data_IF_577747919305
#
_entry.id   IF_577747919305
#
_cell.length_a   1.000
_cell.length_b   1.000
_cell.length_c   1.000
_cell.angle_alpha   90.00
_cell.angle_beta   90.00
_cell.angle_gamma   90.00
#
_symmetry.space_group_name_H-M   'P 1'
#
loop_
_entity.id
_entity.type
_entity.pdbx_description
1 polymer ?
#
# COMPACT_ATOMS: atom_id res chain seq x y z
N UNK A 1 33.83 -1.35 27.98
CA UNK A 1 32.25 -1.62 27.80
C UNK A 1 32.29 -1.34 26.79
N UNK A 2 31.74 -2.72 25.89
CA UNK A 2 31.64 -2.92 24.78
C UNK A 2 29.43 -2.69 24.49
N UNK A 3 29.25 -1.08 24.43
CA UNK A 3 28.02 -1.03 24.02
C UNK A 3 27.52 -1.71 22.54
N UNK A 4 26.73 -2.84 23.01
CA UNK A 4 26.11 -3.81 21.74
C UNK A 4 25.22 -2.91 21.24
N UNK A 5 25.09 -2.44 19.78
CA UNK A 5 24.87 -1.29 18.46
C UNK A 5 23.11 -1.90 19.14
N UNK A 6 22.80 -0.95 18.93
CA UNK A 6 20.82 -0.96 19.35
C UNK A 6 20.71 -2.00 18.27
N UNK A 7 19.26 -2.73 18.51
CA UNK A 7 19.08 -3.91 17.34
C UNK A 7 18.43 -3.18 16.66
N UNK A 8 17.87 -3.70 15.67
CA UNK A 8 16.78 -3.16 14.39
C UNK A 8 16.00 -3.42 14.80
N UNK A 9 15.06 -2.81 15.06
CA UNK A 9 13.38 -2.84 15.10
C UNK A 9 12.66 -2.71 13.67
N UNK A 10 11.55 -3.22 13.37
CA UNK A 10 10.36 -3.03 12.13
C UNK A 10 8.73 -2.96 13.32
N UNK A 11 8.21 -1.54 13.48
CA UNK A 11 7.36 -0.95 14.04
C UNK A 11 6.18 -1.58 12.98
N UNK A 12 5.21 -2.24 13.10
CA UNK A 12 3.99 -2.58 12.02
C UNK A 12 2.64 -3.02 12.62
N UNK A 13 1.65 -3.33 11.66
CA UNK A 13 0.53 -3.65 12.11
C UNK A 13 0.04 -4.56 11.34
N UNK A 14 -0.86 -5.68 11.81
CA UNK A 14 -2.01 -6.69 11.17
C UNK A 14 -2.41 -5.80 9.68
N UNK A 15 -2.60 -6.39 8.68
CA UNK A 15 -2.82 -5.90 7.68
C UNK A 15 -2.75 -4.63 6.68
N UNK A 16 -1.44 -4.40 7.13
CA UNK A 16 -0.78 -2.87 6.80
C UNK A 16 0.09 -3.70 5.47
N UNK A 17 -0.14 -3.62 4.45
CA UNK A 17 0.60 -4.29 2.89
C UNK A 17 1.97 -3.78 3.14
N UNK A 18 2.13 -2.38 3.13
CA UNK A 18 3.60 -1.95 3.44
C UNK A 18 4.31 -2.55 4.65
N UNK A 19 4.08 -3.03 5.50
CA UNK A 19 4.71 -3.84 6.56
C UNK A 19 5.03 -4.62 6.30
N UNK A 20 4.49 -5.38 5.39
CA UNK A 20 4.74 -6.91 5.10
C UNK A 20 5.95 -6.50 4.03
N UNK A 21 5.71 -6.00 3.00
CA UNK A 21 6.72 -5.61 2.09
C UNK A 21 8.05 -5.04 2.65
N UNK A 22 7.79 -4.14 3.83
CA UNK A 22 8.92 -3.67 4.68
C UNK A 22 9.77 -5.05 5.34
N UNK A 23 9.05 -5.83 5.81
CA UNK A 23 10.07 -6.97 6.40
C UNK A 23 10.24 -8.24 5.52
N UNK A 24 9.41 -8.29 4.40
CA UNK A 24 10.04 -9.40 3.29
C UNK A 24 11.46 -8.79 2.68
N UNK A 25 11.42 -7.27 2.54
CA UNK A 25 12.53 -6.83 2.08
C UNK A 25 14.20 -7.14 3.32
N UNK A 26 13.76 -6.77 4.53
CA UNK A 26 14.89 -6.96 5.48
C UNK A 26 14.98 -8.72 5.42
N UNK A 27 14.44 -9.75 4.97
CA UNK A 27 14.42 -10.99 5.30
C UNK A 27 14.87 -11.57 4.00
N UNK A 28 15.02 -11.17 3.13
CA UNK A 28 15.25 -11.46 1.79
C UNK A 28 16.64 -10.96 1.45
N UNK A 29 17.07 -9.74 2.65
CA UNK A 29 18.75 -9.01 1.89
C UNK A 29 19.45 -9.71 3.74
N UNK A 30 18.84 -10.79 4.24
CA UNK A 30 19.09 -11.43 5.60
C UNK A 30 19.47 -10.84 6.50
N UNK A 31 18.99 -9.87 6.77
CA UNK A 31 18.86 -8.49 7.97
C UNK A 31 17.99 -9.57 9.50
N UNK A 32 18.26 -9.53 10.40
CA UNK A 32 17.85 -10.04 11.61
C UNK A 32 17.00 -8.67 12.02
N UNK A 33 15.86 -8.78 12.59
CA UNK A 33 15.25 -7.12 13.08
C UNK A 33 14.23 -7.74 14.63
N UNK A 34 14.02 -6.81 15.23
CA UNK A 34 12.88 -7.39 16.39
C UNK A 34 11.43 -6.58 15.55
N UNK A 35 10.43 -7.49 15.19
CA UNK A 35 9.07 -7.47 15.24
C UNK A 35 8.10 -6.88 16.05
N UNK A 36 8.13 -5.81 16.19
CA UNK A 36 7.17 -4.92 16.81
C UNK A 36 5.47 -4.63 16.26
N UNK A 37 4.03 -5.50 16.68
CA UNK A 37 2.92 -4.81 16.26
C UNK A 37 2.55 -4.13 17.04
N UNK A 38 2.86 -2.46 16.74
CA UNK A 38 2.38 -1.86 17.60
C UNK A 38 0.72 -1.56 18.02
N UNK A 39 0.01 -2.62 17.63
CA UNK A 39 -1.20 -2.99 18.35
C UNK A 39 -1.29 -3.77 19.35
N UNK A 40 -0.21 -4.70 19.37
CA UNK A 40 -0.18 -5.68 20.60
C UNK A 40 0.63 -4.97 21.76
N UNK A 41 1.53 -4.02 21.67
CA UNK A 41 2.90 -3.57 22.23
C UNK A 41 2.76 -2.63 22.39
N UNK A 42 2.51 -2.06 23.58
CA UNK A 42 2.13 -0.56 24.20
C UNK A 42 3.26 0.01 24.14
N UNK A 43 4.76 -0.65 24.87
CA UNK A 43 6.16 -0.26 24.85
C UNK A 43 6.36 0.65 23.09
N UNK A 44 5.99 -0.74 22.25
CA UNK A 44 6.40 -0.16 20.80
C UNK A 44 5.62 0.72 20.61
N UNK A 45 4.50 1.00 20.61
CA UNK A 45 3.62 2.40 20.61
C UNK A 45 3.93 3.34 20.73
N UNK A 46 4.20 3.83 22.09
CA UNK A 46 4.80 4.64 22.87
C UNK A 46 6.63 5.30 22.52
N UNK A 47 7.60 3.77 21.84
CA UNK A 47 8.77 4.19 21.34
C UNK A 47 8.38 4.88 19.68
N UNK A 48 7.58 4.52 19.37
CA UNK A 48 7.64 5.05 18.04
C UNK A 48 6.78 6.82 18.33
N UNK A 49 6.00 6.75 19.39
CA UNK A 49 5.39 8.94 20.02
C UNK A 49 6.76 9.15 20.18
N UNK A 50 7.88 8.59 20.69
CA UNK A 50 8.88 9.42 21.41
C UNK A 50 9.82 9.45 20.41
N UNK A 51 9.76 9.16 18.78
CA UNK A 51 10.02 9.36 17.30
C UNK A 51 9.37 10.57 16.77
N UNK A 52 8.67 11.01 17.29
CA UNK A 52 7.44 12.16 16.75
C UNK A 52 6.64 11.38 15.58
N UNK A 53 6.40 9.88 15.67
CA UNK A 53 5.55 9.15 14.74
C UNK A 53 4.24 8.39 15.05
N UNK A 54 3.92 8.33 13.95
CA UNK A 54 2.52 7.98 14.21
C UNK A 54 1.93 6.88 13.36
N UNK A 55 2.85 6.44 11.75
CA UNK A 55 2.45 5.52 11.05
C UNK A 55 3.37 4.71 11.02
N UNK A 56 3.08 3.84 10.80
CA UNK A 56 4.03 2.55 10.24
C UNK A 56 3.66 2.03 8.65
N UNK A 57 4.55 1.23 7.62
CA UNK A 57 6.13 0.70 8.72
C UNK A 57 6.31 1.64 8.83
N UNK A 58 7.30 1.46 10.16
CA UNK A 58 9.38 2.31 10.75
C UNK A 58 10.14 1.03 10.97
N UNK A 59 11.11 1.54 10.33
CA UNK A 59 12.53 0.99 10.68
C UNK A 59 13.07 1.60 11.56
N UNK A 60 13.55 0.93 12.80
CA UNK A 60 14.40 2.19 13.58
C UNK A 60 15.70 1.38 14.33
N UNK A 61 16.78 2.08 14.42
CA UNK A 61 17.92 1.44 15.00
C UNK A 61 18.28 3.19 16.13
N UNK A 62 17.98 2.62 17.38
CA UNK A 62 18.13 3.55 18.40
C UNK A 62 16.94 4.28 17.86
N UNK A 63 17.81 6.01 17.81
CA UNK A 63 17.18 7.52 17.60
C UNK A 63 17.15 7.66 16.22
N UNK A 64 18.03 6.50 14.95
CA UNK A 64 17.84 6.69 13.51
C UNK A 64 16.74 6.21 13.07
N UNK A 65 15.40 6.59 12.29
CA UNK A 65 14.33 5.79 11.96
C UNK A 65 14.65 6.09 10.44
N UNK A 66 14.11 5.08 9.73
CA UNK A 66 13.24 5.37 8.81
C UNK A 66 11.89 4.78 8.22
N UNK A 67 11.46 5.97 7.30
CA UNK A 67 9.96 5.07 6.63
C UNK A 67 9.85 3.87 5.82
N UNK A 68 9.46 2.45 6.63
CA UNK A 68 9.73 1.39 5.75
C UNK A 68 9.09 1.38 4.39
N UNK A 69 8.39 2.30 4.02
CA UNK A 69 8.23 2.06 2.26
C UNK A 69 9.31 2.92 1.71
N UNK A 70 10.54 3.54 1.84
CA UNK A 70 11.27 3.57 1.34
C UNK A 70 12.67 2.90 1.34
N UNK A 71 13.01 1.89 1.01
CA UNK A 71 13.45 0.98 0.94
C UNK A 71 15.29 1.31 0.92
N UNK A 72 15.39 2.63 0.03
CA UNK A 72 16.98 3.09 0.08
C UNK A 72 17.34 3.47 1.43
N UNK A 73 16.41 3.97 2.40
CA UNK A 73 16.93 4.28 3.85
C UNK A 73 16.22 3.15 4.73
N UNK A 74 15.31 2.43 4.47
CA UNK A 74 15.58 1.24 5.36
C UNK A 74 17.14 0.68 5.15
N UNK A 75 17.46 0.49 3.92
CA UNK A 75 18.89 -0.35 3.66
C UNK A 75 19.98 0.71 4.68
N UNK A 76 19.96 1.78 4.65
CA UNK A 76 20.65 2.78 5.26
C UNK A 76 20.47 2.30 6.73
N UNK A 77 19.62 2.37 7.17
CA UNK A 77 19.31 2.42 8.91
C UNK A 77 19.99 1.02 9.24
N UNK A 78 19.23 -0.12 8.16
CA UNK A 78 19.64 -1.75 8.55
C UNK A 78 21.59 -1.89 8.49
N UNK A 79 22.00 -1.02 7.37
CA UNK A 79 23.41 -1.17 7.72
C UNK A 79 23.95 -1.91 6.23
N UNK A 80 23.07 -2.04 5.00
CA UNK A 80 23.40 -2.65 4.00
C UNK A 80 23.34 -2.24 2.95
N UNK A 81 24.34 -2.12 1.71
CA UNK A 81 24.56 -1.50 0.47
C UNK A 81 23.54 -2.21 -0.44
N UNK A 82 22.14 -1.40 -0.59
CA UNK A 82 21.09 -1.76 -1.92
C UNK A 82 21.22 -0.86 -3.03
N UNK A 83 20.72 -1.37 -3.68
CA UNK A 83 20.22 -1.16 -5.24
C UNK A 83 19.15 -1.36 -5.43
N UNK A 84 17.99 -0.29 -6.28
CA UNK A 84 17.17 -0.64 -6.84
C UNK A 84 16.92 -1.88 -7.96
N UNK A 85 15.59 -2.66 -7.56
CA UNK A 85 15.47 -3.69 -8.49
C UNK A 85 15.09 -2.88 -10.27
N UNK A 86 15.47 -3.32 -11.32
CA UNK A 86 15.42 -2.92 -12.45
C UNK A 86 13.34 -2.68 -12.78
N UNK A 87 12.62 -1.28 -12.41
CA UNK A 87 11.54 -1.19 -12.21
C UNK A 87 11.17 -1.74 -14.03
N UNK A 88 9.94 -2.26 -13.92
CA UNK A 88 9.07 -2.45 -14.93
C UNK A 88 8.73 -1.19 -15.87
N UNK A 89 9.33 -1.03 -17.44
CA UNK A 89 8.67 0.24 -17.81
C UNK A 89 6.96 0.45 -17.22
N UNK A 90 7.23 2.37 -16.91
CA UNK A 90 5.53 2.76 -16.94
C UNK A 90 4.27 1.78 -17.47
N UNK A 91 4.66 1.87 -18.76
CA UNK A 91 3.36 1.24 -19.42
C UNK A 91 3.02 -0.14 -19.51
N UNK A 92 3.92 -0.93 -18.75
CA UNK A 92 3.93 -2.35 -18.44
C UNK A 92 3.40 -2.45 -17.35
N UNK A 93 3.88 -1.25 -16.28
CA UNK A 93 3.13 -1.29 -14.96
C UNK A 93 1.94 -1.09 -15.51
N UNK A 94 1.45 -0.18 -15.82
CA UNK A 94 -0.13 0.39 -16.31
C UNK A 94 -0.80 -0.78 -16.68
N UNK A 95 -0.43 -1.58 -17.89
CA UNK A 95 -0.91 -2.83 -18.52
C UNK A 95 -1.45 -4.25 -17.04
N UNK A 96 -0.51 -4.37 -16.16
CA UNK A 96 -0.11 -5.04 -15.01
C UNK A 96 -1.40 -4.15 -13.36
N UNK A 97 -1.26 -3.49 -14.13
CA UNK A 97 -2.17 -2.52 -12.74
C UNK A 97 -3.66 -2.91 -13.02
N UNK A 98 -4.11 -2.68 -14.57
CA UNK A 98 -5.45 -3.30 -14.94
C UNK A 98 -5.98 -4.61 -14.98
N UNK A 99 -4.58 -5.63 -15.06
CA UNK A 99 -5.25 -6.74 -15.02
C UNK A 99 -5.52 -7.29 -13.54
N UNK A 100 -4.67 -6.41 -12.71
CA UNK A 100 -4.98 -6.65 -11.40
C UNK A 100 -6.35 -6.48 -10.99
N UNK A 101 -6.37 -4.96 -11.47
CA UNK A 101 -8.12 -4.55 -11.30
C UNK A 101 -8.96 -5.29 -11.77
N UNK A 102 -8.60 -5.21 -13.29
CA UNK A 102 -9.96 -6.84 -14.21
C UNK A 102 -10.47 -8.16 -12.91
N UNK A 103 -9.14 -8.50 -12.14
CA UNK A 103 -9.13 -9.78 -11.19
C UNK A 103 -10.16 -9.55 -10.31
N UNK A 104 -9.65 -8.45 -9.54
CA UNK A 104 -10.49 -7.42 -8.34
C UNK A 104 -11.89 -7.10 -8.98
N UNK A 105 -12.18 -6.92 -9.96
CA UNK A 105 -13.90 -6.72 -10.25
C UNK A 105 -14.13 -8.22 -10.15
N UNK A 106 -13.39 -9.55 -10.74
CA UNK A 106 -14.21 -10.57 -10.70
C UNK A 106 -14.22 -11.21 -9.51
N UNK A 107 -13.36 -10.90 -8.59
CA UNK A 107 -13.54 -11.39 -7.12
C UNK A 107 -14.81 -10.28 -6.26
N UNK A 108 -14.90 -8.89 -6.83
CA UNK A 108 -16.08 -8.72 -6.18
C UNK A 108 -17.37 -8.81 -6.69
N UNK A 109 -17.46 -9.14 -7.98
CA UNK A 109 -18.89 -9.90 -8.62
C UNK A 109 -19.21 -11.09 -8.03
N UNK A 110 -18.16 -11.53 -7.47
CA UNK A 110 -18.48 -13.32 -6.46
C UNK A 110 -19.18 -12.84 -5.08
N UNK A 111 -18.71 -11.74 -4.66
CA UNK A 111 -18.96 -11.57 -3.10
C UNK A 111 -20.93 -11.10 -3.16
N UNK A 112 -21.69 -12.28 -2.28
CA UNK A 112 -22.72 -12.32 -1.88
C UNK A 112 -23.40 -11.02 -1.50
N UNK A 113 -24.32 -9.91 -1.51
CA UNK A 113 -24.68 -8.95 -1.23
C UNK A 113 -24.87 -8.66 0.22
N UNK A 114 -25.40 -9.90 0.91
CA UNK A 114 -25.71 -9.90 1.97
C UNK A 114 -23.91 -10.62 3.02
N UNK A 115 -23.10 -10.66 2.48
CA UNK A 115 -21.55 -10.64 3.11
C UNK A 115 -20.98 -9.72 2.60
N UNK A 116 -21.67 -8.22 1.78
CA UNK A 116 -20.50 -7.16 2.04
C UNK A 116 -20.11 -6.57 3.18
N UNK A 117 -20.55 -7.16 4.07
CA UNK A 117 -20.01 -6.34 5.71
C UNK A 117 -19.89 -7.38 6.50
N UNK A 118 -19.58 -8.36 5.97
CA UNK A 118 -18.78 -9.29 6.54
C UNK A 118 -17.63 -8.85 6.79
N UNK A 119 -16.89 -9.20 8.20
CA UNK A 119 -15.55 -8.32 8.41
C UNK A 119 -14.54 -9.05 8.13
N UNK A 120 -13.33 -8.90 7.92
CA UNK A 120 -12.19 -9.51 7.81
C UNK A 120 -11.17 -10.03 8.97
N UNK A 121 -10.79 -11.34 9.14
CA UNK A 121 -10.35 -11.92 10.22
C UNK A 121 -9.10 -10.95 10.43
N UNK A 122 -8.72 -10.57 11.84
CA UNK A 122 -8.04 -9.77 12.72
C UNK A 122 -8.04 -8.76 12.02
N UNK A 123 -8.65 -7.77 10.99
CA UNK A 123 -8.69 -6.28 10.58
C UNK A 123 -10.52 -5.72 10.84
N UNK A 124 -10.49 -4.36 11.52
CA UNK A 124 -11.63 -3.79 11.28
C UNK A 124 -12.09 -3.33 9.84
N UNK A 125 -12.16 -4.06 8.94
CA UNK A 125 -12.45 -3.87 7.59
C UNK A 125 -13.54 -4.38 7.32
N UNK A 126 -14.90 -4.45 6.39
CA UNK A 126 -15.66 -5.47 5.38
C UNK A 126 -14.88 -5.70 4.49
N UNK A 127 -15.87 -6.84 3.73
CA UNK A 127 -15.16 -7.48 2.24
C UNK A 127 -15.98 -5.79 1.16
N UNK A 128 -16.90 -5.24 1.73
CA UNK A 128 -17.55 -3.87 0.58
C UNK A 128 -15.82 -2.74 1.14
N UNK A 129 -15.78 -1.96 2.21
CA UNK A 129 -14.49 -1.56 2.35
C UNK A 129 -13.54 -1.69 1.41
N UNK A 130 -12.81 -3.37 2.12
CA UNK A 130 -11.63 -3.21 1.23
C UNK A 130 -11.83 -3.46 -0.26
N UNK A 131 -12.86 -3.91 -0.68
CA UNK A 131 -13.37 -3.70 -2.23
C UNK A 131 -13.30 -2.76 -2.94
N UNK A 132 -14.07 -1.27 -2.04
CA UNK A 132 -13.72 -0.04 -2.50
C UNK A 132 -12.00 0.38 -2.83
N UNK A 133 -11.71 -0.04 -1.49
CA UNK A 133 -10.06 0.21 -1.42
C UNK A 133 -9.19 -0.19 -2.61
N UNK A 134 -9.30 -1.56 -2.70
CA UNK A 134 -8.91 -1.66 -3.75
C UNK A 134 -8.46 -0.63 -5.45
N UNK A 135 -10.00 -0.11 -5.16
CA UNK A 135 -9.64 0.70 -6.18
C UNK A 135 -9.62 2.07 -6.52
N UNK A 136 -9.90 2.56 -4.66
CA UNK A 136 -9.25 3.79 -4.60
C UNK A 136 -7.99 4.45 -4.68
N UNK A 137 -6.90 3.05 -4.08
CA UNK A 137 -5.64 3.29 -4.28
C UNK A 137 -5.25 3.73 -6.01
N UNK A 138 -5.72 3.06 -6.96
CA UNK A 138 -5.27 3.94 -8.03
C UNK A 138 -5.99 5.31 -8.22
N UNK A 139 -7.20 5.47 -7.94
CA UNK A 139 -7.96 6.64 -7.93
C UNK A 139 -7.15 7.60 -7.24
N UNK A 140 -6.70 7.55 -6.17
CA UNK A 140 -5.53 8.69 -5.63
C UNK A 140 -4.38 9.22 -6.55
N UNK A 141 -3.87 7.61 -6.94
CA UNK A 141 -2.65 8.06 -7.70
C UNK A 141 -3.28 9.14 -9.34
N UNK A 142 -4.25 8.78 -9.91
CA UNK A 142 -5.01 9.73 -10.91
C UNK A 142 -5.49 10.89 -10.70
N UNK A 143 -6.04 11.39 -9.14
CA UNK A 143 -6.68 12.62 -8.26
C UNK A 143 -4.50 13.61 -8.49
N UNK A 144 -3.88 12.57 -7.86
CA UNK A 144 -2.56 13.48 -7.89
C UNK A 144 -2.37 14.07 -9.29
N UNK A 145 -1.85 12.69 -10.47
CA UNK A 145 -1.37 12.78 -11.65
C UNK A 145 -1.89 14.08 -12.47
N UNK A 146 -3.53 13.95 -11.74
CA UNK A 146 -4.31 14.41 -13.11
C UNK A 146 -4.53 16.07 -12.62
N UNK A 147 -5.02 16.18 -11.49
CA UNK A 147 -5.31 17.35 -10.45
C UNK A 147 -4.67 18.02 -9.78
N UNK A 148 -3.22 17.34 -9.49
CA UNK A 148 -2.15 17.91 -8.68
C UNK A 148 -3.01 17.98 -7.22
N UNK A 149 -3.52 17.08 -6.72
CA UNK A 149 -4.14 16.79 -5.34
C UNK A 149 -2.88 16.24 -4.93
N UNK A 150 -2.86 16.52 -3.32
CA UNK A 150 -1.79 16.00 -2.69
C UNK A 150 -2.19 14.18 -2.44
N UNK A 151 -0.86 13.38 -2.63
CA UNK A 151 -0.81 12.49 -2.39
C UNK A 151 -0.59 11.99 -0.70
N UNK A 152 -1.82 11.83 -0.71
CA UNK A 152 -1.83 11.57 1.87
C UNK A 152 -2.32 10.77 1.36
N UNK A 153 -1.65 10.28 3.41
CA UNK A 153 -2.27 8.89 3.87
C UNK A 153 -3.82 8.96 4.39
N UNK A 154 -4.34 10.24 4.36
CA UNK A 154 -5.60 10.42 4.72
C UNK A 154 -6.69 10.08 3.45
N UNK A 155 -6.00 10.60 2.20
CA UNK A 155 -6.58 10.57 0.60
C UNK A 155 -6.78 8.92 0.65
N UNK A 156 -5.38 7.80 1.28
CA UNK A 156 -5.56 6.46 0.71
C UNK A 156 -6.40 5.57 1.78
N UNK A 157 -6.72 6.22 2.91
CA UNK A 157 -7.53 5.68 4.00
C UNK A 157 -9.38 6.27 4.14
N UNK A 158 -9.04 7.52 3.27
CA UNK A 158 -10.87 7.90 3.41
C UNK A 158 -12.12 7.10 3.24
N UNK A 159 -13.07 7.38 3.77
CA UNK A 159 -13.98 6.42 4.28
C UNK A 159 -14.77 6.23 2.99
N UNK A 160 -15.20 4.88 2.80
CA UNK A 160 -16.22 4.83 1.65
C UNK A 160 -17.43 5.55 1.36
N UNK A 161 -17.69 6.29 0.16
CA UNK A 161 -18.26 7.59 -0.15
C UNK A 161 -19.75 6.74 0.66
N UNK A 162 -20.83 7.46 0.94
CA UNK A 162 -22.49 7.33 1.28
C UNK A 162 -23.19 6.95 0.42
N UNK A 163 -22.68 6.88 -0.93
CA UNK A 163 -23.57 6.40 -2.23
C UNK A 163 -23.76 4.81 -2.54
N UNK A 164 -22.12 4.48 -2.39
CA UNK A 164 -21.85 3.59 -2.48
C UNK A 164 -22.25 2.19 -1.64
N UNK A 165 -23.51 1.67 -1.56
CA UNK A 165 -23.81 0.93 -0.27
C UNK A 165 -24.25 -0.38 -1.32
N UNK A 166 -24.15 -0.61 -2.52
CA UNK A 166 -24.41 -2.15 -2.95
C UNK A 166 -23.01 -2.63 -3.75
N UNK A 167 -23.12 -3.50 -3.74
CA UNK A 167 -22.02 -4.37 -4.26
C UNK A 167 -22.36 -3.48 -6.36
N UNK A 168 -23.10 -3.59 -6.89
CA UNK A 168 -23.32 -2.56 -8.33
C UNK A 168 -22.97 -1.50 -8.04
N UNK A 169 -23.12 -0.62 -7.04
CA UNK A 169 -22.57 0.69 -6.83
C UNK A 169 -20.82 0.55 -6.62
N UNK A 170 -20.45 -0.49 -6.21
CA UNK A 170 -18.80 -1.13 -6.08
C UNK A 170 -18.80 -1.18 -7.61
N UNK A 171 -19.12 -1.87 -7.97
CA UNK A 171 -18.90 -2.57 -9.66
C UNK A 171 -18.72 -1.19 -10.84
N UNK A 172 -19.52 -0.42 -10.43
CA UNK A 172 -19.95 0.55 -10.85
C UNK A 172 -18.37 1.67 -11.07
N UNK A 173 -18.35 2.23 -9.51
CA UNK A 173 -16.73 2.38 -9.22
C UNK A 173 -15.90 2.23 -9.90
N UNK A 174 -15.59 0.76 -9.75
CA UNK A 174 -14.68 -0.11 -10.28
C UNK A 174 -14.30 0.43 -11.84
N UNK A 175 -15.47 0.10 -12.63
CA UNK A 175 -15.42 0.35 -13.78
C UNK A 175 -14.58 1.72 -14.24
N UNK A 176 -15.30 3.06 -13.53
CA UNK A 176 -15.62 4.46 -13.72
C UNK A 176 -13.81 4.17 -13.54
N UNK A 177 -13.14 3.72 -12.25
CA UNK A 177 -11.17 3.92 -11.80
C UNK A 177 -10.57 3.33 -12.98
N UNK A 178 -11.05 2.36 -13.50
CA UNK A 178 -10.32 1.81 -14.62
C UNK A 178 -10.34 2.36 -16.31
N UNK A 179 -11.64 2.47 -16.23
CA UNK A 179 -11.55 3.82 -17.75
C UNK A 179 -10.83 4.81 -17.77
N UNK A 180 -10.92 5.49 -15.90
CA UNK A 180 -9.99 7.20 -16.18
C UNK A 180 -8.34 6.28 -16.25
N UNK A 181 -8.20 5.51 -15.41
CA UNK A 181 -6.81 4.98 -15.88
C UNK A 181 -6.27 4.73 -16.98
N UNK A 182 -7.31 4.22 -17.82
CA UNK A 182 -6.97 3.93 -19.50
C UNK A 182 -6.98 4.89 -19.91
N UNK A 183 -7.71 5.98 -19.91
CA UNK A 183 -7.95 7.32 -20.49
C UNK A 183 -6.70 8.57 -20.40
N UNK A 184 -6.31 8.09 -18.69
CA UNK A 184 -4.94 8.83 -18.55
C UNK A 184 -3.92 8.50 -18.98
N UNK A 185 -3.72 7.36 -19.20
CA UNK A 185 -2.87 6.57 -20.11
C UNK A 185 -2.44 6.96 -21.25
N UNK A 186 -3.31 6.67 -21.78
CA UNK A 186 -3.79 7.59 -23.18
C UNK A 186 -3.41 8.40 -23.75
N UNK A 187 -3.82 9.47 -22.68
CA UNK A 187 -4.19 11.17 -23.29
C UNK A 187 -2.55 11.39 -22.66
N UNK A 188 -2.28 10.94 -21.36
CA UNK A 188 -0.90 11.89 -20.98
C UNK A 188 0.20 10.80 -20.29
N UNK A 189 -0.08 9.93 -19.64
CA UNK A 189 0.54 8.53 -19.41
C UNK A 189 1.92 8.59 -19.76
N UNK A 190 1.62 8.44 -21.32
CA UNK A 190 2.96 8.38 -22.47
C UNK A 190 3.86 9.34 -22.54
N UNK A 191 3.48 11.10 -22.13
CA UNK A 191 4.11 11.41 -22.10
C UNK A 191 4.94 12.44 -20.99
N UNK A 192 4.44 11.71 -19.59
CA UNK A 192 4.54 11.77 -18.29
C UNK A 192 5.86 11.76 -18.21
N UNK A 193 6.96 12.46 -17.57
CA UNK A 193 8.34 12.56 -16.85
C UNK A 193 7.78 11.52 -15.54
N UNK A 194 7.88 10.03 -15.90
CA UNK A 194 8.34 9.37 -14.21
C UNK A 194 9.23 9.74 -13.26
N UNK A 195 10.70 10.44 -14.00
CA UNK A 195 11.37 10.88 -13.22
C UNK A 195 11.47 11.98 -12.45
N UNK A 196 10.71 12.63 -12.56
CA UNK A 196 9.72 13.79 -11.67
C UNK A 196 9.60 13.00 -10.25
N UNK A 197 9.47 14.12 -9.25
CA UNK A 197 9.41 13.42 -7.72
C UNK A 197 7.91 12.97 -7.51
N UNK A 198 8.47 12.26 -7.07
CA UNK A 198 6.18 11.72 -6.68
C UNK A 198 5.28 12.87 -5.53
N UNK A 199 5.90 13.09 -4.89
CA UNK A 199 5.51 13.96 -3.85
C UNK A 199 4.17 13.56 -2.94
N UNK A 200 4.86 12.75 -2.38
CA UNK A 200 4.22 11.84 -1.21
C UNK A 200 4.46 11.65 -0.25
N UNK A 201 3.58 11.46 0.75
CA UNK A 201 3.54 11.73 2.29
C UNK A 201 4.93 10.77 2.73
N UNK A 202 5.20 9.67 2.11
CA UNK A 202 6.15 8.40 2.97
C UNK A 202 7.53 8.81 2.58
N UNK A 203 7.93 9.82 1.35
CA UNK A 203 9.29 10.03 1.29
C UNK A 203 9.48 10.66 -0.08
N UNK A 204 10.66 11.28 -0.23
CA UNK A 204 11.29 11.22 -1.53
C UNK A 204 11.34 10.43 -2.72
N UNK A 205 10.34 10.09 -3.26
CA UNK A 205 10.26 8.95 -4.18
C UNK A 205 10.66 9.48 -5.68
N UNK A 206 10.44 8.95 -6.75
CA UNK A 206 10.35 8.98 -7.93
C UNK A 206 8.27 8.81 -8.70
N UNK A 207 7.86 9.73 -9.32
CA UNK A 207 6.50 8.96 -9.74
C UNK A 207 6.57 7.67 -10.26
N UNK A 208 7.83 7.19 -11.11
CA UNK A 208 7.66 6.02 -11.28
C UNK A 208 7.94 5.04 -10.28
N UNK A 209 8.15 4.95 -8.81
CA UNK A 209 8.44 4.60 -7.69
C UNK A 209 6.47 4.21 -7.07
N UNK A 210 5.85 5.59 -7.40
CA UNK A 210 4.24 5.81 -6.70
C UNK A 210 3.28 5.13 -8.03
N UNK A 211 3.78 4.59 -9.15
CA UNK A 211 2.92 3.88 -9.96
C UNK A 211 3.59 2.65 -9.79
N UNK A 212 4.39 2.15 -9.78
CA UNK A 212 4.91 0.75 -9.12
C UNK A 212 4.29 0.69 -7.67
N UNK A 213 4.27 1.21 -6.68
CA UNK A 213 3.46 1.19 -5.47
C UNK A 213 2.06 1.29 -5.64
N UNK A 214 1.70 2.06 -6.62
CA UNK A 214 -0.17 2.17 -6.81
C UNK A 214 -0.47 0.67 -6.91
N UNK A 215 0.51 -0.05 -7.77
CA UNK A 215 0.11 -1.42 -8.61
C UNK A 215 0.39 -2.76 -7.74
N UNK A 216 1.51 -2.68 -7.43
CA UNK A 216 1.27 -3.51 -5.77
C UNK A 216 0.52 -3.54 -4.72
N UNK A 217 -0.07 -2.15 -4.45
CA UNK A 217 -0.44 -2.26 -3.35
C UNK A 217 -2.14 -2.37 -3.46
N UNK A 218 -2.51 -2.03 -4.93
CA UNK A 218 -4.16 -2.81 -5.50
C UNK A 218 -3.75 -4.32 -5.72
N UNK A 219 -2.87 -4.79 -5.89
CA UNK A 219 -2.38 -6.38 -6.02
C UNK A 219 -2.62 -6.82 -5.03
N UNK A 220 -1.96 -6.51 -3.93
CA UNK A 220 -1.82 -6.92 -2.35
C UNK A 220 -3.38 -7.15 -2.30
N UNK A 221 -4.27 -6.21 -1.91
CA UNK A 221 -5.57 -5.96 -1.04
C UNK A 221 -6.43 -6.66 -2.45
N UNK A 222 -5.95 -6.70 -3.61
CA UNK A 222 -7.00 -8.01 -4.55
C UNK A 222 -6.53 -9.62 -3.87
N UNK A 223 -5.52 -9.85 -4.01
CA UNK A 223 -5.04 -11.03 -3.25
C UNK A 223 -5.49 -11.69 -1.62
N UNK A 224 -5.73 -10.10 -1.15
CA UNK A 224 -6.60 -10.25 -0.20
C UNK A 224 -8.25 -11.04 0.23
N UNK A 225 -8.72 -9.99 -1.31
CA UNK A 225 -9.78 -10.21 -1.58
C UNK A 225 -9.48 -11.62 -1.89
N UNK A 226 -9.07 -11.90 -2.84
CA UNK A 226 -9.31 -14.21 -3.04
C UNK A 226 -9.40 -14.50 -2.07
N UNK A 227 -8.11 -14.51 -0.74
CA UNK A 227 -8.25 -15.61 -0.16
C UNK A 227 -9.54 -15.11 1.14
N UNK A 228 -10.50 -14.14 1.29
CA UNK A 228 -11.11 -13.83 1.94
C UNK A 228 -12.74 -14.91 1.17
N UNK A 229 -12.76 -14.33 -0.14
CA UNK A 229 -13.83 -15.52 -0.49
C UNK A 229 -13.81 -17.27 -0.45
N UNK A 230 -12.00 -17.62 -0.54
CA UNK A 230 -12.17 -19.25 -0.11
C UNK A 230 -12.57 -19.11 1.47
N UNK A 231 -12.12 -18.53 2.44
CA UNK A 231 -13.12 -18.56 3.46
C UNK A 231 -14.56 -18.48 3.83
N UNK A 232 -14.62 -17.68 2.66
CA UNK A 232 -16.85 -18.08 2.40
C UNK A 232 -17.42 -19.10 1.50
N UNK A 233 -16.23 -19.90 1.24
CA UNK A 233 -16.67 -21.24 0.30
C UNK A 233 -16.76 -20.91 -1.58
N UNK A 234 -16.04 -19.92 -1.83
CA UNK A 234 -16.08 -19.38 -3.06
C UNK A 234 -14.90 -18.99 -3.83
#
# INVERSE_FOLDING_TARGET
>A
DTQTAPRLKVYWQPGCSSCLKTKEFLLENGVEFESINVLEDETGFRDLEALGLRLVPVVARGSDWANGAVFRDVARIAGFKWQPHDMLAPGEIVIRTKTILTAAGRYLAQIPEAQLDTMLPHRPRSYRQLSYHIFQIPQVFLDHVENDEPYTYEALISQLPADINTRDDLMHYARLVQGRLSRWWATKGTSTDFNQPGNVYYGEVSLHEVLERTAWHSGQHSRQLMLALETIGI
#
